data_IF_089050755318
#
_entry.id   IF_089050755318
#
_cell.length_a   1.000
_cell.length_b   1.000
_cell.length_c   1.000
_cell.angle_alpha   90.00
_cell.angle_beta   90.00
_cell.angle_gamma   90.00
#
_symmetry.space_group_name_H-M   'P 1'
#
loop_
_entity.id
_entity.type
_entity.pdbx_description
1 polymer ?
#
# COMPACT_ATOMS: atom_id res chain seq x y z
N UNK A 1 17.19 -8.59 -16.46
CA UNK A 1 17.03 -9.10 -15.09
C UNK A 1 16.95 -7.95 -14.93
N UNK A 2 15.90 -7.68 -13.20
CA UNK A 2 15.70 -6.75 -12.35
C UNK A 2 16.46 -7.33 -11.39
N UNK A 3 17.24 -6.55 -10.50
CA UNK A 3 17.84 -6.51 -9.23
C UNK A 3 17.53 -6.21 -7.90
N UNK A 4 17.73 -7.01 -6.96
CA UNK A 4 16.76 -7.44 -6.34
C UNK A 4 17.45 -6.24 -5.55
N UNK A 5 16.53 -5.33 -4.50
CA UNK A 5 16.68 -4.33 -3.62
C UNK A 5 17.09 -4.82 -2.42
N UNK A 6 18.24 -4.38 -1.70
CA UNK A 6 18.43 -5.20 -0.70
C UNK A 6 18.68 -3.96 0.58
N UNK A 7 18.07 -3.58 1.36
CA UNK A 7 17.94 -2.93 2.91
C UNK A 7 19.15 -3.61 3.89
N UNK A 8 19.72 -2.50 4.11
CA UNK A 8 20.38 -2.89 5.83
C UNK A 8 19.91 -3.30 6.96
N UNK A 9 18.74 -2.73 7.36
CA UNK A 9 17.94 -2.79 7.91
C UNK A 9 16.71 -2.70 7.73
N UNK A 10 15.21 -4.12 8.07
CA UNK A 10 13.84 -3.54 7.82
C UNK A 10 13.82 -1.93 7.70
N UNK A 11 12.68 -1.52 6.55
CA UNK A 11 12.27 -0.67 6.45
C UNK A 11 11.48 -0.30 7.42
N UNK A 12 11.28 0.74 7.80
CA UNK A 12 9.79 1.58 8.45
C UNK A 12 8.83 1.40 7.92
N UNK A 13 8.75 1.66 6.99
CA UNK A 13 8.09 2.09 5.70
C UNK A 13 8.23 1.62 4.00
N UNK A 14 7.65 0.78 3.55
CA UNK A 14 7.42 0.57 2.48
C UNK A 14 6.29 0.96 1.42
N UNK A 15 6.93 1.88 -0.01
CA UNK A 15 5.70 1.82 -0.71
C UNK A 15 5.95 1.49 -1.94
N UNK A 16 5.02 1.01 -2.73
CA UNK A 16 4.73 0.54 -3.67
C UNK A 16 4.15 1.24 -5.13
N UNK A 17 4.75 1.35 -5.87
CA UNK A 17 3.51 1.89 -7.33
C UNK A 17 3.43 0.96 -7.85
N UNK A 18 1.54 0.52 -8.07
CA UNK A 18 1.23 -0.28 -8.35
C UNK A 18 0.50 -0.21 -9.66
N UNK A 19 1.27 0.01 -10.68
CA UNK A 19 0.83 0.16 -12.46
C UNK A 19 0.25 -1.18 -13.10
N UNK A 20 -1.03 -1.75 -12.26
CA UNK A 20 -2.00 -2.36 -12.56
C UNK A 20 -3.27 -2.33 -11.91
N UNK A 21 -4.36 -2.84 -13.53
CA UNK A 21 -5.90 -2.76 -12.36
C UNK A 21 -6.42 -3.98 -11.74
N UNK A 22 -5.63 -4.81 -11.83
CA UNK A 22 -6.10 -6.17 -10.90
C UNK A 22 -4.91 -7.17 -9.93
N UNK A 23 -5.34 -6.32 -8.95
CA UNK A 23 -4.41 -6.13 -7.61
C UNK A 23 -5.61 -6.83 -6.68
N UNK A 24 -4.84 -8.11 -6.10
CA UNK A 24 -5.30 -8.60 -4.77
C UNK A 24 -4.21 -8.37 -3.42
N UNK A 25 -4.76 -7.48 -2.99
CA UNK A 25 -3.28 -7.02 -2.00
C UNK A 25 -3.81 -8.11 0.21
N UNK A 26 -2.89 -8.05 0.51
CA UNK A 26 -2.99 -8.75 1.55
C UNK A 26 -2.94 -7.87 2.73
N UNK A 27 -3.46 -8.01 3.52
CA UNK A 27 -3.27 -6.80 4.83
C UNK A 27 -1.82 -6.81 5.51
N UNK A 28 -1.37 -8.03 5.48
CA UNK A 28 0.37 -8.06 5.96
C UNK A 28 1.40 -8.36 4.63
N UNK A 29 2.48 -7.86 4.65
CA UNK A 29 3.96 -8.32 4.11
C UNK A 29 4.65 -8.93 5.11
N UNK A 30 4.75 -10.07 5.31
CA UNK A 30 6.13 -11.13 5.75
C UNK A 30 7.23 -11.47 4.59
N UNK A 31 8.27 -11.04 5.18
CA UNK A 31 9.62 -11.48 4.75
C UNK A 31 10.34 -12.00 6.16
N UNK A 32 11.48 -12.50 5.75
CA UNK A 32 12.56 -12.94 6.54
C UNK A 32 13.91 -12.07 6.56
N UNK A 33 14.17 -11.57 7.76
CA UNK A 33 15.68 -10.79 7.82
C UNK A 33 16.52 -11.06 8.99
N UNK A 34 18.13 -12.14 8.92
CA UNK A 34 18.12 -12.06 9.84
C UNK A 34 18.02 -13.08 10.94
N UNK A 35 17.02 -14.10 10.12
CA UNK A 35 16.48 -15.06 10.76
C UNK A 35 15.47 -15.28 11.50
N UNK A 36 14.82 -13.49 11.88
CA UNK A 36 13.57 -13.26 11.99
C UNK A 36 12.71 -12.77 11.34
N UNK A 37 11.15 -13.17 11.47
CA UNK A 37 10.35 -12.81 10.64
C UNK A 37 9.96 -11.67 10.86
N UNK A 38 9.86 -10.59 10.17
CA UNK A 38 9.33 -9.41 10.15
C UNK A 38 8.23 -9.11 9.13
N UNK A 39 7.10 -8.74 9.98
CA UNK A 39 5.71 -9.06 9.58
C UNK A 39 5.60 -7.13 9.34
N UNK A 40 4.78 -6.25 8.13
CA UNK A 40 4.50 -5.29 7.94
C UNK A 40 2.94 -5.03 8.04
N UNK A 41 2.27 -3.84 8.34
CA UNK A 41 0.77 -3.99 8.29
C UNK A 41 0.76 -2.72 6.72
N UNK A 42 -0.43 -3.15 6.07
CA UNK A 42 -0.78 -2.23 5.02
C UNK A 42 -1.59 -1.53 6.04
N UNK A 43 -1.17 0.19 5.59
CA UNK A 43 -1.30 0.95 6.34
C UNK A 43 -1.92 1.94 5.53
N UNK A 44 -1.89 2.12 4.33
CA UNK A 44 -2.78 3.18 3.55
C UNK A 44 -2.46 2.40 1.68
N UNK A 45 -3.55 2.60 1.29
CA UNK A 45 -3.98 2.92 -0.49
C UNK A 45 -4.08 4.07 -0.74
N UNK A 46 -3.02 4.59 -1.65
CA UNK A 46 -3.71 5.89 -2.31
C UNK A 46 -4.08 5.00 -4.10
N UNK A 47 -4.99 5.62 -4.21
CA UNK A 47 -5.81 5.53 -5.72
C UNK A 47 -5.55 7.02 -6.04
N UNK A 48 -5.32 6.97 -7.59
CA UNK A 48 -5.68 8.21 -8.30
C UNK A 48 -6.23 7.69 -9.29
N UNK A 49 -7.33 8.44 -10.08
CA UNK A 49 -8.25 7.95 -11.21
C UNK A 49 -8.32 9.41 -11.61
N UNK A 50 -7.80 9.43 -13.43
CA UNK A 50 -7.63 10.54 -13.77
C UNK A 50 -7.20 12.10 -13.20
N UNK A 51 -8.03 12.69 -12.80
CA UNK A 51 -7.28 14.41 -11.85
C UNK A 51 -7.73 14.18 -9.84
N UNK A 52 -8.49 12.95 -9.41
CA UNK A 52 -8.58 13.39 -8.46
C UNK A 52 -7.69 11.74 -7.69
N UNK A 53 -7.26 12.32 -6.74
CA UNK A 53 -6.78 11.52 -5.41
C UNK A 53 -7.50 10.73 -4.57
N UNK A 54 -8.25 9.82 -4.21
CA UNK A 54 -8.44 9.05 -3.16
C UNK A 54 -7.82 8.25 -2.27
N UNK A 55 -7.96 8.12 -0.93
CA UNK A 55 -6.97 7.50 -0.28
C UNK A 55 -7.95 6.94 1.10
N UNK A 56 -7.22 5.54 1.49
CA UNK A 56 -7.87 4.97 2.55
C UNK A 56 -6.42 4.60 2.98
N UNK A 57 -6.69 5.21 5.03
CA UNK A 57 -5.47 5.08 5.74
C UNK A 57 -5.98 4.06 6.68
N UNK A 58 -5.26 3.27 7.63
CA UNK A 58 -5.58 1.95 8.37
C UNK A 58 -4.52 2.88 9.14
N UNK A 59 -5.61 2.90 10.52
CA UNK A 59 -4.87 3.74 11.82
C UNK A 59 -5.08 2.01 12.66
N UNK A 60 -4.14 2.35 13.84
CA UNK A 60 -3.89 1.57 14.67
C UNK A 60 -5.23 1.07 15.41
N UNK A 61 -5.34 -0.11 15.43
CA UNK A 61 -6.87 -1.37 15.76
C UNK A 61 -7.38 -1.35 14.86
N UNK A 62 -6.96 -1.20 13.48
CA UNK A 62 -7.64 -1.44 12.54
C UNK A 62 -8.68 -0.11 12.03
N UNK A 63 -8.64 0.94 12.50
CA UNK A 63 -9.43 1.83 12.27
C UNK A 63 -9.36 2.31 11.04
N UNK A 64 -10.11 2.35 10.13
CA UNK A 64 -9.66 3.18 8.48
C UNK A 64 -10.44 4.16 8.30
N UNK A 65 -9.41 5.49 7.91
CA UNK A 65 -10.01 6.66 7.83
C UNK A 65 -10.10 6.57 6.23
N UNK A 66 -10.91 7.39 5.88
CA UNK A 66 -11.50 7.92 3.87
C UNK A 66 -11.48 9.22 3.83
N UNK A 67 -10.57 9.42 2.96
CA UNK A 67 -10.63 10.93 2.93
C UNK A 67 -11.28 10.57 1.16
N UNK A 68 -12.18 11.54 1.18
CA UNK A 68 -13.07 11.56 -0.54
C UNK A 68 -13.65 12.94 -0.08
N UNK A 69 -13.37 13.90 -0.85
CA UNK A 69 -14.29 15.15 -1.06
C UNK A 69 -15.63 14.87 -1.76
N UNK A 70 -16.36 13.70 -2.29
CA UNK A 70 -17.10 13.32 -2.85
C UNK A 70 -17.56 11.87 -2.84
N UNK A 71 -17.80 11.29 -2.53
CA UNK A 71 -17.99 9.98 -3.24
C UNK A 71 -19.19 9.35 -4.60
N UNK A 72 -18.21 9.64 -5.16
CA UNK A 72 -19.10 8.86 -6.65
C UNK A 72 -18.68 7.01 -6.87
N UNK A 73 -19.05 6.42 -7.36
CA UNK A 73 -18.63 5.15 -7.79
C UNK A 73 -18.18 5.47 -8.80
N UNK A 74 -16.58 5.66 -8.98
CA UNK A 74 -15.70 5.54 -9.69
C UNK A 74 -15.16 4.65 -10.21
N UNK A 75 -14.87 3.82 -10.93
CA UNK A 75 -14.40 2.91 -11.43
C UNK A 75 -12.72 3.35 -11.33
N UNK A 76 -12.16 2.54 -10.07
CA UNK A 76 -10.92 3.04 -9.91
C UNK A 76 -9.65 3.00 -10.90
N UNK A 77 -9.91 3.91 -12.01
CA UNK A 77 -9.13 3.44 -12.72
C UNK A 77 -7.27 3.94 -12.79
N UNK A 78 -6.57 3.17 -12.67
CA UNK A 78 -5.01 3.66 -13.34
C UNK A 78 -4.31 4.03 -11.86
N UNK A 79 -3.44 2.90 -11.21
CA UNK A 79 -2.57 2.90 -10.73
C UNK A 79 -2.69 2.92 -8.83
N UNK A 80 -2.04 2.47 -7.96
CA UNK A 80 -2.33 2.22 -6.81
C UNK A 80 -0.79 2.68 -6.26
N UNK A 81 -1.06 3.39 -4.97
CA UNK A 81 0.03 3.20 -4.13
C UNK A 81 0.17 2.43 -2.79
N UNK A 82 0.48 1.53 -2.26
CA UNK A 82 0.95 0.88 -1.67
C UNK A 82 1.28 1.37 -0.31
N UNK A 83 1.07 1.91 1.05
CA UNK A 83 2.32 2.05 2.01
C UNK A 83 1.78 0.97 2.95
N UNK A 84 3.10 0.31 3.59
CA UNK A 84 3.31 -0.67 4.62
C UNK A 84 3.74 -0.42 5.65
N UNK A 85 4.01 -0.67 6.98
CA UNK A 85 4.86 -0.12 7.61
C UNK A 85 4.56 -0.92 9.03
#
# INVERSE_FOLDING_TARGET
>A
MMQPISFKTAPSVLVFEINTRSIKVSETLKFEQEGEIVVLDVRGLIYHGDFHFTYRIIGTGGIVWYCDGSVKVIEILTSYLLIIC
#
